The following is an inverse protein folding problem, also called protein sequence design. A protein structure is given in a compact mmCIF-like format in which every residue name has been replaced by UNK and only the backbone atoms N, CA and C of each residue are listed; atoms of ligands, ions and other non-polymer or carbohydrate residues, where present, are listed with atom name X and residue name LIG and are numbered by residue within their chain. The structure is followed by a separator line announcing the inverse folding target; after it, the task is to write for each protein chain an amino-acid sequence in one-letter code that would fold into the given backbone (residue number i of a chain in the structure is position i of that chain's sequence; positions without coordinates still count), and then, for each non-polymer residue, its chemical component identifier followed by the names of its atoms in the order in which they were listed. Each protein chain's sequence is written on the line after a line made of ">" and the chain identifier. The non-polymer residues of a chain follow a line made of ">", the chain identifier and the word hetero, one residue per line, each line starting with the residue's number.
data_IF_991116325734
#
_entry.id   IF_991116325734
#
_cell.length_a   1.000
_cell.length_b   1.000
_cell.length_c   1.000
_cell.angle_alpha   90.00
_cell.angle_beta   90.00
_cell.angle_gamma   90.00
#
_symmetry.space_group_name_H-M   'P 1'
#
loop_
_entity.id
_entity.type
_entity.pdbx_description
1 polymer ?
#
# COMPACT_ATOMS: atom_id res chain seq x y z
N UNK A 1 2.39 -11.59 9.78
CA UNK A 1 1.58 -11.33 9.47
C UNK A 1 1.63 -9.96 8.12
N UNK A 2 1.96 -8.87 8.95
CA UNK A 2 2.69 -7.54 8.25
C UNK A 2 3.85 -7.80 7.08
N UNK A 3 4.84 -8.48 7.30
CA UNK A 3 5.62 -8.52 6.43
C UNK A 3 5.63 -9.74 4.90
N UNK A 4 4.76 -10.99 5.92
CA UNK A 4 4.56 -11.75 4.76
C UNK A 4 2.56 -11.21 3.80
N UNK A 5 2.08 -10.46 3.58
CA UNK A 5 1.19 -9.34 3.07
C UNK A 5 2.13 -8.73 1.98
N UNK A 6 2.73 -8.16 2.69
CA UNK A 6 3.64 -7.00 1.91
C UNK A 6 4.44 -7.86 1.02
N UNK A 7 4.69 -9.11 0.84
CA UNK A 7 5.54 -10.04 0.17
C UNK A 7 4.70 -10.58 -0.79
N UNK A 8 3.42 -10.88 -0.26
CA UNK A 8 2.51 -11.28 -1.30
C UNK A 8 1.94 -10.15 -2.31
N UNK A 9 1.84 -9.02 -1.73
CA UNK A 9 1.27 -7.69 -2.74
C UNK A 9 2.46 -7.47 -3.31
N UNK A 10 3.88 -7.71 -2.84
CA UNK A 10 4.85 -7.37 -4.41
C UNK A 10 5.10 -8.52 -5.20
N UNK A 11 4.59 -9.83 -4.53
CA UNK A 11 4.77 -10.84 -5.60
C UNK A 11 3.97 -10.79 -6.47
N UNK A 12 2.84 -10.50 -5.64
CA UNK A 12 1.43 -9.99 -6.94
C UNK A 12 1.79 -9.02 -8.24
N UNK A 13 1.89 -7.64 -7.76
CA UNK A 13 2.67 -7.07 -8.73
C UNK A 13 3.89 -7.16 -9.57
N UNK A 14 4.44 -7.50 -9.05
CA UNK A 14 5.58 -8.61 -10.18
C UNK A 14 4.80 -9.11 -11.00
N UNK A 15 4.13 -10.41 -10.35
CA UNK A 15 3.24 -11.02 -11.28
C UNK A 15 2.50 -10.67 -12.67
N UNK A 16 1.70 -9.14 -11.97
CA UNK A 16 0.95 -8.36 -13.09
C UNK A 16 2.15 -8.00 -13.67
N UNK A 17 3.32 -7.59 -13.71
CA UNK A 17 4.08 -7.04 -14.78
C UNK A 17 4.51 -8.37 -16.34
N UNK A 18 4.50 -9.61 -15.57
CA UNK A 18 4.78 -10.91 -16.63
C UNK A 18 3.14 -10.90 -17.03
N UNK A 19 1.94 -10.82 -16.34
CA UNK A 19 1.23 -11.43 -16.89
C UNK A 19 0.18 -10.22 -17.64
N UNK A 20 0.55 -9.10 -17.66
CA UNK A 20 -0.23 -8.27 -18.77
C UNK A 20 0.70 -7.97 -20.12
N UNK A 21 0.74 -9.61 -20.76
CA UNK A 21 0.80 -9.89 -22.07
C UNK A 21 -0.01 -10.27 -22.75
N UNK A 22 -0.76 -9.58 -23.82
CA UNK A 22 -2.15 -9.98 -24.25
C UNK A 22 -2.17 -11.42 -24.96
N UNK A 23 -1.26 -12.19 -25.04
CA UNK A 23 -1.24 -13.74 -24.88
C UNK A 23 -1.95 -13.98 -24.05
N UNK A 24 -2.24 -14.44 -22.70
CA UNK A 24 -3.38 -14.81 -21.64
C UNK A 24 -4.32 -13.86 -20.70
N UNK A 25 -5.07 -13.45 -21.28
CA UNK A 25 -6.50 -12.82 -20.53
C UNK A 25 -6.85 -12.89 -19.36
N UNK A 26 -6.77 -14.08 -18.60
CA UNK A 26 -7.12 -15.21 -17.80
C UNK A 26 -6.46 -15.09 -16.65
N UNK A 27 -4.88 -15.20 -16.97
CA UNK A 27 -3.92 -14.64 -15.95
C UNK A 27 -4.05 -12.93 -14.90
N UNK A 28 -4.43 -11.97 -15.71
CA UNK A 28 -4.55 -10.83 -15.37
C UNK A 28 -5.58 -11.09 -13.95
N UNK A 29 -7.14 -12.09 -14.36
CA UNK A 29 -7.82 -11.90 -13.05
C UNK A 29 -7.01 -12.49 -12.28
N UNK A 30 -6.57 -13.83 -12.33
CA UNK A 30 -6.16 -14.01 -11.07
C UNK A 30 -4.67 -13.84 -10.29
N UNK A 31 -4.29 -12.81 -11.00
CA UNK A 31 -2.94 -12.11 -10.32
C UNK A 31 -3.59 -11.05 -9.47
N UNK A 32 -4.65 -10.22 -10.62
CA UNK A 32 -5.42 -8.70 -9.67
C UNK A 32 -6.10 -9.20 -8.25
N UNK A 33 -6.59 -11.06 -8.45
CA UNK A 33 -6.58 -11.32 -7.17
C UNK A 33 -5.92 -11.34 -5.79
N UNK A 34 -5.10 -11.67 -6.28
CA UNK A 34 -3.65 -12.18 -5.43
C UNK A 34 -2.82 -10.97 -4.89
N UNK A 35 -3.43 -9.84 -5.77
CA UNK A 35 -2.55 -8.71 -5.37
C UNK A 35 -3.40 -7.77 -4.58
N UNK A 36 -5.03 -7.88 -4.73
CA UNK A 36 -5.74 -7.60 -4.02
C UNK A 36 -5.86 -7.90 -2.69
N UNK A 37 -5.91 -9.07 -2.72
CA UNK A 37 -5.73 -10.03 -1.10
C UNK A 37 -4.58 -9.07 0.13
N UNK A 38 -3.13 -9.35 -0.79
CA UNK A 38 -2.30 -9.08 0.15
C UNK A 38 -2.06 -7.79 -0.06
N UNK A 39 -2.97 -6.60 -0.47
CA UNK A 39 -3.16 -5.14 -0.11
C UNK A 39 -4.08 -4.56 0.46
N UNK A 40 -5.41 -5.98 0.52
CA UNK A 40 -6.36 -5.22 1.51
C UNK A 40 -5.97 -5.94 3.15
N UNK A 41 -4.85 -6.80 2.91
CA UNK A 41 -4.89 -7.27 4.31
C UNK A 41 -3.35 -6.45 4.66
N UNK A 42 -2.83 -5.65 4.08
CA UNK A 42 -1.78 -4.71 4.63
C UNK A 42 -2.67 -3.62 5.34
N UNK A 43 -4.09 -3.51 4.51
CA UNK A 43 -4.70 -2.14 5.15
C UNK A 43 -5.39 -2.75 6.34
N UNK A 44 -5.91 -3.76 6.79
CA UNK A 44 -6.53 -4.23 7.78
C UNK A 44 -5.19 -4.06 9.07
N UNK A 45 -3.92 -4.57 8.91
CA UNK A 45 -2.68 -4.29 10.02
C UNK A 45 -2.55 -3.21 9.86
N UNK A 46 -2.66 -2.04 9.23
CA UNK A 46 -2.22 -0.74 9.41
C UNK A 46 -3.48 -0.07 10.70
N UNK A 47 -4.91 -0.39 10.11
CA UNK A 47 -5.73 0.15 11.31
C UNK A 47 -5.43 -0.74 12.43
N UNK A 48 -5.26 -2.30 12.37
CA UNK A 48 -4.69 -2.98 13.74
C UNK A 48 -3.75 -1.86 14.51
N UNK A 49 -2.38 -1.43 13.61
CA UNK A 49 -1.25 -1.06 14.25
C UNK A 49 -1.50 0.33 14.90
N UNK A 50 -2.68 1.22 14.41
CA UNK A 50 -2.76 2.56 14.68
C UNK A 50 -3.78 2.00 15.79
N UNK A 51 -4.73 1.33 16.23
CA UNK A 51 -5.42 1.10 17.37
C UNK A 51 -4.02 0.61 18.62
N UNK A 52 -3.18 -0.18 18.25
CA UNK A 52 -2.29 -0.70 19.48
C UNK A 52 -1.66 0.47 19.97
N UNK A 53 -1.15 1.44 18.35
CA UNK A 53 -0.61 2.88 19.13
C UNK A 53 -1.23 3.93 20.07
N UNK A 54 -2.66 3.99 19.79
CA UNK A 54 -3.73 4.89 20.77
C UNK A 54 -3.61 4.20 22.10
N UNK A 55 -4.11 2.36 21.82
CA UNK A 55 -3.88 1.82 23.53
C UNK A 55 -2.53 2.08 24.34
N UNK A 56 -1.74 2.53 23.37
CA UNK A 56 -0.31 2.42 24.20
C UNK A 56 -0.08 3.94 24.81
N UNK A 57 -0.56 4.85 24.39
CA UNK A 57 -0.59 6.21 23.94
C UNK A 57 -1.71 6.82 25.54
N UNK A 58 -2.78 5.74 25.58
CA UNK A 58 -3.73 5.72 26.46
C UNK A 58 -3.28 5.11 27.62
N UNK A 59 -2.37 4.15 27.64
CA UNK A 59 -1.79 3.92 29.04
C UNK A 59 -0.48 4.83 29.43
N UNK A 60 0.33 5.35 28.54
CA UNK A 60 1.30 6.09 28.75
C UNK A 60 0.51 7.99 29.82
N UNK A 61 0.10 8.24 28.78
CA UNK A 61 -0.73 9.82 28.54
C UNK A 61 -2.22 9.51 29.87
N UNK A 62 -2.78 8.64 29.99
CA UNK A 62 -4.01 8.69 30.74
C UNK A 62 -5.43 9.24 30.23
N UNK A 63 -5.16 9.92 28.86
CA UNK A 63 -5.99 10.06 27.71
C UNK A 63 -6.33 9.66 26.20
N UNK A 64 -7.79 9.41 26.89
CA UNK A 64 -8.19 8.72 25.08
C UNK A 64 -8.33 9.94 24.23
N UNK A 65 -7.20 9.68 23.26
CA UNK A 65 -6.93 10.56 22.28
C UNK A 65 -6.91 10.01 20.71
N UNK A 66 -7.93 8.97 20.62
CA UNK A 66 -8.51 8.17 19.24
C UNK A 66 -8.40 8.64 18.45
N UNK A 67 -9.21 10.36 18.41
CA UNK A 67 -9.91 10.82 17.70
C UNK A 67 -8.56 11.89 16.85
N UNK A 68 -8.04 12.17 17.38
CA UNK A 68 -6.30 12.98 17.04
C UNK A 68 -5.57 11.94 16.25
N UNK A 69 -5.03 10.60 16.53
CA UNK A 69 -4.48 10.10 15.97
C UNK A 69 -5.16 9.56 14.70
N UNK A 70 -6.79 9.61 14.37
CA UNK A 70 -7.87 9.05 13.07
C UNK A 70 -6.95 10.05 12.58
N UNK A 71 -7.54 11.16 13.17
CA UNK A 71 -7.35 12.55 12.35
C UNK A 71 -6.04 12.95 11.17
N UNK A 72 -4.64 12.44 11.70
CA UNK A 72 -3.47 12.54 11.49
C UNK A 72 -3.34 11.85 10.17
N UNK A 73 -3.87 10.64 10.25
CA UNK A 73 -3.80 9.68 9.55
C UNK A 73 -4.50 9.47 8.66
N UNK A 74 -5.69 9.76 8.36
CA UNK A 74 -6.49 10.40 7.62
C UNK A 74 -6.03 11.40 6.61
N UNK A 75 -5.82 12.45 7.43
CA UNK A 75 -5.09 13.82 6.51
C UNK A 75 -3.45 12.87 5.55
N UNK A 76 -2.93 12.28 6.44
CA UNK A 76 -1.43 11.65 5.76
C UNK A 76 -1.99 11.14 4.63
N UNK A 77 -3.08 10.33 4.60
CA UNK A 77 -3.60 9.30 3.84
C UNK A 77 -3.88 9.74 2.54
N UNK A 78 -5.05 10.86 3.05
CA UNK A 78 -5.11 11.75 1.72
C UNK A 78 -4.15 12.62 1.12
N UNK A 79 -2.79 13.20 1.37
CA UNK A 79 -2.35 13.96 0.97
C UNK A 79 -1.72 13.21 0.36
N UNK A 80 -0.86 11.51 0.89
CA UNK A 80 -0.01 11.04 0.12
C UNK A 80 -1.10 10.40 -1.30
N UNK A 81 -2.48 10.20 -1.30
CA UNK A 81 -2.67 9.57 -2.47
C UNK A 81 -3.17 10.90 -3.05
N UNK A 82 -2.90 12.19 -2.96
CA UNK A 82 -3.41 13.19 -4.10
C UNK A 82 -1.68 13.28 -4.76
N UNK A 83 -0.61 12.67 -4.13
CA UNK A 83 0.70 13.20 -4.57
C UNK A 83 0.96 11.79 -5.23
N UNK A 84 -0.07 10.69 -4.98
CA UNK A 84 0.12 9.58 -5.92
C UNK A 84 -0.48 9.95 -7.07
N UNK A 85 -1.94 10.67 -6.97
CA UNK A 85 -2.54 10.97 -8.50
C UNK A 85 -1.99 11.62 -9.68
N UNK A 86 -1.58 13.16 -8.81
CA UNK A 86 -0.50 13.92 -9.35
C UNK A 86 0.40 13.37 -9.88
N UNK A 87 1.38 12.62 -9.43
CA UNK A 87 2.70 11.99 -9.85
C UNK A 87 2.32 11.07 -10.97
N UNK A 88 1.38 10.08 -10.81
CA UNK A 88 0.67 8.95 -11.81
C UNK A 88 0.34 9.36 -13.42
N UNK A 89 -0.45 10.69 -13.50
CA UNK A 89 -0.62 11.61 -14.51
C UNK A 89 1.05 12.27 -15.38
N UNK A 90 1.51 12.79 -14.50
CA UNK A 90 2.91 13.63 -14.57
C UNK A 90 3.60 12.50 -15.34
N UNK A 91 3.56 10.80 -14.39
CA UNK A 91 4.67 10.09 -15.58
C UNK A 91 4.00 9.55 -16.61
N UNK A 92 3.05 9.43 -16.47
CA UNK A 92 2.30 9.22 -17.91
C UNK A 92 2.28 10.30 -19.52
N UNK A 93 2.44 11.55 -18.68
CA UNK A 93 2.85 12.19 -19.55
C UNK A 93 4.54 12.16 -19.99
N UNK A 94 5.18 12.23 -19.11
CA UNK A 94 6.69 11.62 -19.25
C UNK A 94 7.07 10.54 -20.22
N UNK A 95 6.09 9.95 -20.08
CA UNK A 95 6.54 8.52 -20.81
C UNK A 95 5.71 8.54 -22.38
N UNK A 96 5.61 9.59 -22.79
CA UNK A 96 4.92 10.03 -24.00
C UNK A 96 3.44 9.86 -24.60
N UNK A 97 2.54 9.27 -23.49
CA UNK A 97 1.32 9.53 -23.97
C UNK A 97 0.98 10.65 -24.22
N UNK A 98 0.53 10.59 -25.38
CA UNK A 98 -0.35 11.47 -25.98
C UNK A 98 -2.06 10.70 -26.52
N UNK A 99 -2.99 11.12 -25.64
CA UNK A 99 -4.17 10.86 -26.15
C UNK A 99 -4.89 10.84 -27.06
N UNK A 100 -4.58 11.78 -27.98
CA UNK A 100 -4.91 11.72 -29.31
C UNK A 100 -4.03 11.05 -30.36
N UNK A 101 -2.75 10.68 -30.39
CA UNK A 101 -2.30 10.04 -30.75
C UNK A 101 -2.64 8.15 -30.78
N UNK A 102 -3.14 8.15 -29.18
CA UNK A 102 -3.58 6.71 -29.52
C UNK A 102 -5.09 6.44 -29.51
N UNK A 103 -5.84 7.74 -29.98
CA UNK A 103 -7.27 7.50 -30.66
C UNK A 103 -7.16 7.65 -32.42
N UNK A 104 -6.11 8.02 -32.30
CA UNK A 104 -6.05 7.89 -34.39
C UNK A 104 -5.33 6.73 -34.35
N UNK A 105 -4.51 6.11 -34.01
CA UNK A 105 -3.23 5.02 -34.44
C UNK A 105 -2.95 3.92 -33.53
N UNK A 106 -3.87 3.71 -32.68
CA UNK A 106 -3.41 2.81 -31.17
C UNK A 106 -2.16 3.39 -29.99
N UNK A 107 -1.62 2.41 -29.05
CA UNK A 107 -0.73 2.44 -28.31
C UNK A 107 0.28 2.20 -28.98
N UNK A 108 1.43 2.91 -29.27
CA UNK A 108 2.87 2.38 -29.83
C UNK A 108 3.29 1.30 -28.88
N UNK A 109 3.82 -0.01 -29.04
CA UNK A 109 4.37 -0.93 -28.37
C UNK A 109 5.55 -0.51 -27.32
N UNK A 110 6.04 0.52 -27.94
CA UNK A 110 7.30 1.28 -27.05
C UNK A 110 6.66 2.59 -25.65
N UNK A 111 5.74 2.78 -26.48
CA UNK A 111 4.70 4.15 -25.50
C UNK A 111 4.04 3.44 -24.06
N UNK A 112 3.77 1.92 -24.58
CA UNK A 112 2.99 1.09 -23.70
C UNK A 112 3.59 0.43 -22.71
N UNK A 113 5.02 -0.19 -23.17
CA UNK A 113 6.16 -0.36 -22.61
C UNK A 113 6.85 0.55 -21.02
N UNK A 114 7.06 1.22 -21.70
CA UNK A 114 7.32 2.81 -20.96
C UNK A 114 6.43 2.89 -19.69
N UNK A 115 5.02 3.21 -20.11
CA UNK A 115 4.15 3.00 -18.78
C UNK A 115 4.07 2.09 -18.16
N UNK A 116 3.76 1.17 -18.64
CA UNK A 116 3.89 -0.54 -17.97
C UNK A 116 4.97 -0.55 -16.93
N UNK A 117 6.39 -0.12 -17.41
CA UNK A 117 7.38 -0.02 -16.55
C UNK A 117 7.09 1.32 -15.58
N UNK A 118 6.99 2.41 -15.71
CA UNK A 118 6.64 3.93 -14.94
C UNK A 118 5.75 3.32 -13.88
N UNK A 119 4.50 2.84 -14.13
CA UNK A 119 3.58 2.37 -13.13
C UNK A 119 3.85 1.28 -12.29
N UNK A 120 4.06 0.46 -13.03
CA UNK A 120 4.35 -0.73 -11.92
C UNK A 120 5.94 -0.76 -11.35
N UNK A 121 6.71 -0.39 -11.71
CA UNK A 121 7.60 0.07 -11.48
C UNK A 121 7.94 1.13 -10.40
N UNK A 122 7.32 1.55 -10.34
CA UNK A 122 7.16 2.66 -8.67
C UNK A 122 6.07 2.20 -7.79
N UNK A 123 5.50 1.08 -8.29
CA UNK A 123 4.75 0.55 -7.19
C UNK A 123 5.01 -0.45 -6.34
N UNK A 124 6.27 -1.23 -7.40
CA UNK A 124 7.08 -1.84 -6.62
C UNK A 124 8.47 -1.35 -5.71
N UNK A 125 8.38 -0.47 -6.24
CA UNK A 125 9.78 0.67 -5.45
C UNK A 125 9.43 0.93 -3.94
N UNK A 126 7.56 1.28 -4.19
CA UNK A 126 6.98 1.82 -2.69
C UNK A 126 6.59 0.26 -2.44
N UNK A 127 6.19 -0.70 -2.49
CA UNK A 127 6.13 -1.62 -1.84
C UNK A 127 7.38 -2.23 -0.93
N UNK A 128 8.45 -2.63 -1.63
CA UNK A 128 9.97 -2.56 -1.35
C UNK A 128 10.22 -2.15 -0.04
N UNK A 129 9.89 -0.45 -0.66
CA UNK A 129 9.77 0.30 0.68
C UNK A 129 9.40 0.54 1.75
N UNK A 130 8.18 0.22 1.59
CA UNK A 130 7.12 -0.21 3.02
C UNK A 130 7.23 -1.54 3.46
N UNK A 131 8.02 -2.53 2.65
CA UNK A 131 8.45 -3.54 3.36
C UNK A 131 10.17 -3.40 4.05
N UNK A 132 10.79 -2.81 3.80
CA UNK A 132 11.77 -2.41 4.55
C UNK A 132 11.79 -1.41 5.76
N UNK A 133 10.81 -0.68 5.75
CA UNK A 133 10.02 0.35 6.69
C UNK A 133 9.45 -0.71 7.75
N UNK A 134 8.97 -1.06 7.56
CA UNK A 134 8.31 -2.69 8.14
C UNK A 134 9.31 -3.46 9.06
N UNK A 135 10.47 -3.46 8.43
CA UNK A 135 11.57 -4.71 9.43
C UNK A 135 11.96 -3.60 10.45
N UNK A 136 12.02 -2.34 10.03
CA UNK A 136 12.39 -1.48 11.43
C UNK A 136 11.45 -1.13 12.23
N UNK A 137 10.10 -1.97 11.98
CA UNK A 137 9.03 -1.74 13.16
C UNK A 137 9.41 -2.17 14.44
N UNK A 138 9.24 -1.09 15.34
CA UNK A 138 9.83 -1.30 16.72
C UNK A 138 8.73 -2.13 17.94
N UNK A 139 7.44 -2.01 17.22
CA UNK A 139 6.36 -2.25 17.99
C UNK A 139 6.39 -3.90 17.46
N UNK A 140 6.47 -4.81 18.38
CA UNK A 140 6.52 -6.62 18.22
C UNK A 140 5.22 -6.61 18.66
N UNK A 141 4.39 -7.50 17.94
CA UNK A 141 3.31 -8.02 18.53
C UNK A 141 3.09 -9.00 19.91
N UNK A 142 4.29 -8.85 20.52
CA UNK A 142 4.30 -8.85 22.10
C UNK A 142 4.53 -7.79 22.98
N UNK A 143 5.22 -6.71 22.71
CA UNK A 143 4.08 -5.15 23.35
C UNK A 143 3.41 -4.88 22.87
N UNK A 144 2.41 -4.99 21.88
CA UNK A 144 1.28 -4.35 21.75
C UNK A 144 0.00 -5.68 22.77
N UNK A 145 0.39 -6.99 22.84
CA UNK A 145 -0.28 -7.77 23.95
C UNK A 145 0.17 -7.59 25.43
N UNK A 146 1.21 -6.76 25.69
CA UNK A 146 1.64 -6.32 26.95
C UNK A 146 0.41 -5.25 27.45
N UNK A 147 0.63 -4.47 26.70
CA UNK A 147 -0.40 -2.92 26.66
C UNK A 147 -1.83 -3.24 26.53
N UNK A 148 -2.30 -4.11 25.87
CA UNK A 148 -3.79 -5.20 25.89
C UNK A 148 -3.71 -5.38 27.77
N UNK A 149 -2.52 -5.94 27.98
CA UNK A 149 -2.64 -6.67 29.48
C UNK A 149 -3.24 -5.83 30.39
N UNK A 150 -1.83 -4.28 30.49
CA UNK A 150 -2.19 -3.66 31.29
C UNK A 150 -3.38 -2.78 31.30
N UNK A 151 -4.02 -2.34 30.32
CA UNK A 151 -5.20 -1.64 30.05
C UNK A 151 -6.65 -2.85 30.65
N UNK A 152 -6.32 -3.58 30.39
CA UNK A 152 -7.44 -4.43 31.07
C UNK A 152 -7.29 -4.68 32.87
N UNK A 153 -6.03 -4.93 33.16
CA UNK A 153 -5.87 -4.75 34.40
C UNK A 153 -6.33 -2.88 35.39
N UNK A 154 -6.06 -2.30 34.57
CA UNK A 154 -6.90 -0.88 35.21
C UNK A 154 -8.11 -1.23 34.80
N UNK A 155 -8.65 -1.19 34.54
CA UNK A 155 -10.15 -1.83 33.82
C UNK A 155 -11.00 -2.67 34.87
N UNK A 156 -10.14 -3.42 35.72
CA UNK A 156 -11.18 -4.29 36.71
C UNK A 156 -10.73 -3.69 38.24
#
# INVERSE_FOLDING_TARGET
>A
LGVTGLGLATLGTALTFFAMDPRWPWLMFGTFFISSLGLQGCWLMIDSMTADVCDDDELRSGRRREGMFSAVKSFALKAAQGLTFGLGGYMATVAGFDPATVEQSGLDEATAWKMKIALIGFQLVGLLLATAIMWFYPITREKAAETQRHLRAKAS
#
